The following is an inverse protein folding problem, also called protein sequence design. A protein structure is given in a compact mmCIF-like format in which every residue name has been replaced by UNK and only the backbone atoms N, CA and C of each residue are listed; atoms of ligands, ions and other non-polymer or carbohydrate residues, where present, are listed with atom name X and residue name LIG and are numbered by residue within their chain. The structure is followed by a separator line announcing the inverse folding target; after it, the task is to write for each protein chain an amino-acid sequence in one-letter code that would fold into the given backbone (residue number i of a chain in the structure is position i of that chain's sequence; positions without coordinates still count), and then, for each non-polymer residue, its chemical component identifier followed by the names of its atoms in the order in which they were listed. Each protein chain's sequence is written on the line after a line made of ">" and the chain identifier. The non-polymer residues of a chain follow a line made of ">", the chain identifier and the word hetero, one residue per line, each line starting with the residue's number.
data_IF_348870218763
#
_entry.id   IF_348870218763
#
_cell.length_a   1.000
_cell.length_b   1.000
_cell.length_c   1.000
_cell.angle_alpha   90.00
_cell.angle_beta   90.00
_cell.angle_gamma   90.00
#
_symmetry.space_group_name_H-M   'P 1'
#
loop_
_entity.id
_entity.type
_entity.pdbx_description
1 polymer ?
#
# COMPACT_ATOMS: atom_id res chain seq x y z
N UNK A 1 7.46 14.29 18.66
CA UNK A 1 7.10 15.61 18.72
C UNK A 1 6.59 16.38 17.35
N UNK A 2 6.39 17.44 17.67
CA UNK A 2 5.82 17.76 15.72
C UNK A 2 6.48 19.25 16.19
N UNK A 3 7.25 19.48 14.91
CA UNK A 3 7.77 20.52 14.20
C UNK A 3 7.31 21.21 13.13
N UNK A 4 6.90 22.08 13.65
CA UNK A 4 6.41 23.26 12.50
C UNK A 4 7.15 24.50 12.09
N UNK A 5 7.83 24.28 11.16
CA UNK A 5 8.96 25.86 10.73
C UNK A 5 8.80 26.63 9.50
N UNK A 6 9.54 27.44 8.94
CA UNK A 6 9.10 27.84 7.57
C UNK A 6 10.10 26.77 6.33
N UNK A 7 11.12 26.02 7.18
CA UNK A 7 11.47 24.61 6.22
C UNK A 7 10.33 23.55 5.86
N UNK A 8 8.93 23.55 6.50
CA UNK A 8 8.18 22.27 6.77
C UNK A 8 8.17 21.92 8.09
N UNK A 9 7.14 20.77 8.21
CA UNK A 9 6.92 19.99 9.14
C UNK A 9 7.59 18.65 9.48
N UNK A 10 7.80 18.29 10.40
CA UNK A 10 8.24 17.16 11.09
C UNK A 10 7.08 16.48 12.06
N UNK A 11 7.32 15.50 11.58
CA UNK A 11 6.18 14.32 13.16
C UNK A 11 7.12 13.58 13.22
N UNK A 12 7.70 13.60 14.13
CA UNK A 12 8.26 12.16 15.15
C UNK A 12 7.59 11.29 16.24
N UNK A 13 6.84 10.45 15.64
CA UNK A 13 6.36 8.89 16.52
C UNK A 13 7.31 8.76 17.70
N UNK A 14 8.43 8.85 18.11
CA UNK A 14 9.44 8.61 18.63
C UNK A 14 9.48 7.28 19.52
N UNK A 15 9.04 6.81 18.25
CA UNK A 15 8.83 4.88 18.24
C UNK A 15 7.81 4.29 18.48
N UNK A 16 6.54 5.35 18.69
CA UNK A 16 5.24 4.93 18.82
C UNK A 16 4.21 4.95 18.02
N UNK A 17 2.79 5.51 17.78
CA UNK A 17 2.59 4.75 16.74
C UNK A 17 1.50 6.34 16.21
N UNK A 18 1.88 7.02 14.98
CA UNK A 18 1.15 8.34 14.82
C UNK A 18 -0.48 8.08 13.76
N UNK A 19 -1.23 8.64 14.34
CA UNK A 19 -2.92 7.87 13.85
C UNK A 19 -3.50 9.58 13.54
N UNK A 20 -4.20 9.61 12.37
CA UNK A 20 -5.03 10.09 11.94
C UNK A 20 -6.56 9.58 12.42
N UNK A 21 -7.49 10.37 13.41
CA UNK A 21 -8.10 9.65 13.78
C UNK A 21 -9.91 10.30 13.46
N UNK A 22 -11.45 9.91 13.33
CA UNK A 22 -12.17 10.73 13.21
C UNK A 22 -11.91 11.90 11.71
N UNK A 23 -11.44 11.69 10.78
CA UNK A 23 -11.13 12.37 9.78
C UNK A 23 -12.21 11.79 8.55
N UNK A 24 -12.91 12.17 8.33
CA UNK A 24 -13.71 11.81 6.92
C UNK A 24 -12.84 11.91 5.54
N UNK A 25 -12.18 12.35 5.50
CA UNK A 25 -11.27 12.26 3.95
C UNK A 25 -9.41 12.49 4.85
N UNK A 26 -8.72 11.91 4.26
CA UNK A 26 -7.47 12.28 4.13
C UNK A 26 -6.86 12.18 2.86
N UNK A 27 -6.50 13.28 2.40
CA UNK A 27 -5.66 13.78 0.70
C UNK A 27 -4.40 14.29 1.03
N UNK A 28 -3.54 13.25 0.68
CA UNK A 28 -1.87 13.93 -0.27
C UNK A 28 -1.77 14.48 -1.34
N UNK A 29 -1.47 15.43 -1.26
CA UNK A 29 -1.43 16.44 -2.79
C UNK A 29 0.40 16.78 -2.73
N UNK A 30 0.60 15.51 -3.60
CA UNK A 30 2.28 15.52 -3.60
C UNK A 30 2.47 14.36 -4.70
N UNK A 31 3.01 14.70 -5.60
CA UNK A 31 4.21 14.24 -6.60
C UNK A 31 4.21 12.73 -6.34
N UNK A 32 5.43 12.49 -5.00
CA UNK A 32 6.01 11.05 -4.91
C UNK A 32 5.09 11.02 -3.13
N UNK A 33 4.74 9.95 -2.77
CA UNK A 33 4.38 9.35 -1.14
C UNK A 33 4.91 7.98 -1.41
N UNK A 34 6.04 7.88 -0.41
CA UNK A 34 7.36 7.05 -0.28
C UNK A 34 6.49 6.49 1.19
N UNK A 35 6.96 5.01 1.30
CA UNK A 35 6.61 4.25 2.57
C UNK A 35 7.32 3.58 2.74
N UNK A 36 8.49 3.03 3.61
CA UNK A 36 9.24 1.85 3.97
C UNK A 36 9.06 0.48 3.80
N UNK A 37 7.58 0.55 4.70
CA UNK A 37 7.14 -0.30 4.99
C UNK A 37 5.62 -1.20 4.43
N UNK A 38 4.89 -1.81 4.41
CA UNK A 38 3.70 -2.23 3.83
C UNK A 38 2.63 -0.68 3.90
N UNK A 39 1.99 -0.84 2.66
CA UNK A 39 0.50 0.39 2.79
C UNK A 39 -0.89 -1.11 2.31
N UNK A 40 -1.30 -1.12 3.97
CA UNK A 40 -2.60 -1.85 4.07
C UNK A 40 -3.75 -1.12 3.77
N UNK A 41 -4.55 -1.22 3.33
CA UNK A 41 -6.18 -0.62 3.11
C UNK A 41 -6.73 -1.31 4.21
N UNK A 42 -8.36 -0.42 4.88
CA UNK A 42 -8.80 -1.43 5.16
C UNK A 42 -9.05 -1.91 6.17
N UNK A 43 -7.70 -1.95 6.94
CA UNK A 43 -7.15 -2.79 8.29
C UNK A 43 -7.75 -3.29 8.79
N UNK A 44 -9.14 -2.58 9.08
CA UNK A 44 -9.89 -3.06 10.52
C UNK A 44 -10.98 -3.95 10.07
N UNK A 45 -11.13 -4.22 8.44
CA UNK A 45 -12.01 -4.81 7.61
C UNK A 45 -11.48 -6.10 6.71
N UNK A 46 -11.69 -6.34 5.80
CA UNK A 46 -11.20 -7.51 4.69
C UNK A 46 -10.21 -6.34 3.32
N UNK A 47 -9.17 -5.54 3.82
CA UNK A 47 -8.64 -4.95 3.53
C UNK A 47 -7.37 -5.57 2.80
N UNK A 48 -6.37 -5.35 1.72
CA UNK A 48 -5.20 -6.18 1.61
C UNK A 48 -3.90 -5.22 1.91
N UNK A 49 -2.58 -5.86 2.03
CA UNK A 49 -1.65 -5.02 1.66
C UNK A 49 -1.14 -4.83 0.24
N UNK A 50 -0.64 -3.87 -0.15
CA UNK A 50 0.30 -4.21 -1.36
C UNK A 50 0.95 -4.75 -1.87
N UNK A 51 1.38 -5.57 -0.82
CA UNK A 51 2.53 -7.11 -1.02
C UNK A 51 1.32 -8.24 -1.58
N UNK A 52 0.42 -8.10 -0.71
CA UNK A 52 -0.32 -9.03 -1.06
C UNK A 52 -1.24 -9.19 -2.43
N UNK A 53 -1.20 -8.06 -2.68
CA UNK A 53 -1.93 -7.93 -3.94
C UNK A 53 -0.65 -7.95 -5.37
N UNK A 54 0.24 -7.69 -4.91
CA UNK A 54 1.36 -8.64 -5.86
C UNK A 54 1.39 -9.23 -6.26
N UNK A 55 1.92 -10.11 -4.85
CA UNK A 55 1.56 -11.98 -5.08
C UNK A 55 0.40 -12.18 -5.64
N UNK A 56 -0.81 -12.03 -5.28
CA UNK A 56 -1.79 -12.01 -5.84
C UNK A 56 -1.67 -12.37 -7.69
N UNK A 57 -1.13 -10.96 -7.77
CA UNK A 57 -1.16 -10.74 -9.60
C UNK A 57 -0.18 -11.40 -10.01
N UNK A 58 1.02 -11.11 -9.64
CA UNK A 58 2.41 -11.89 -9.97
C UNK A 58 1.93 -13.85 -10.05
N UNK A 59 1.13 -14.37 -9.29
CA UNK A 59 1.03 -15.86 -8.91
C UNK A 59 -0.18 -16.01 -9.63
N UNK A 60 -1.00 -15.46 -9.89
CA UNK A 60 -2.26 -15.87 -10.91
C UNK A 60 -1.90 -16.69 -11.97
N UNK A 61 -3.32 -17.65 -12.45
CA UNK A 61 -2.82 -18.03 -13.65
C UNK A 61 -4.44 -18.45 -13.83
N UNK A 62 -5.09 -18.92 -15.27
CA UNK A 62 -6.01 -19.23 -15.58
C UNK A 62 -6.47 -20.62 -16.23
N UNK A 63 -7.60 -20.95 -16.57
CA UNK A 63 -8.08 -22.51 -17.97
C UNK A 63 -7.07 -21.61 -18.98
N UNK A 64 -6.76 -22.43 -19.42
CA UNK A 64 -6.10 -22.65 -21.28
C UNK A 64 -7.04 -23.12 -21.82
N UNK A 65 -7.13 -22.26 -22.83
CA UNK A 65 -7.88 -22.55 -24.53
C UNK A 65 -7.88 -23.75 -24.79
N UNK A 66 -7.18 -24.53 -24.56
CA UNK A 66 -7.48 -26.44 -24.51
C UNK A 66 -7.26 -27.57 -23.70
N UNK A 67 -7.60 -27.03 -22.29
CA UNK A 67 -7.97 -27.79 -21.41
C UNK A 67 -6.70 -27.90 -20.08
N UNK A 68 -5.86 -26.95 -20.66
CA UNK A 68 -4.77 -26.48 -19.73
C UNK A 68 -4.91 -25.33 -18.64
N UNK A 69 -4.07 -24.99 -18.01
CA UNK A 69 -3.81 -23.94 -17.45
C UNK A 69 -2.47 -23.28 -17.72
N UNK A 70 -3.00 -21.74 -17.76
CA UNK A 70 -1.99 -20.92 -18.33
C UNK A 70 -0.59 -21.14 -17.19
N UNK A 71 0.53 -20.35 -17.90
CA UNK A 71 1.55 -19.72 -16.87
C UNK A 71 1.06 -18.68 -16.44
N UNK A 72 2.18 -18.66 -14.91
CA UNK A 72 1.89 -17.27 -14.72
C UNK A 72 2.36 -16.08 -15.38
N UNK A 73 2.16 -14.80 -14.99
CA UNK A 73 2.44 -13.31 -15.78
C UNK A 73 3.78 -13.41 -16.07
N UNK A 74 3.77 -13.17 -17.40
CA UNK A 74 5.45 -12.98 -17.75
C UNK A 74 5.75 -11.71 -17.40
N UNK A 75 5.17 -10.77 -16.78
CA UNK A 75 5.12 -9.23 -16.22
C UNK A 75 4.60 -8.75 -14.98
N UNK A 76 5.77 -8.86 -13.85
CA UNK A 76 5.54 -8.53 -12.74
C UNK A 76 4.54 -7.39 -12.57
N UNK A 77 3.72 -7.18 -10.70
CA UNK A 77 3.53 -5.82 -10.61
C UNK A 77 4.27 -5.06 -9.77
N UNK A 78 5.62 -5.68 -9.33
CA UNK A 78 6.79 -4.80 -8.88
C UNK A 78 6.81 -4.54 -7.70
#
# INVERSE_FOLDING_TARGET
>A
SVHLTRAGIVIDGAGKPVTITNAPKVRAETDLLECTGEIRDRCDSGGRAMSEMRETYDGHDHPGDSGGTTGKPNQGMG
#
